data_IF_557836590410
#
_entry.id   IF_557836590410
#
_cell.length_a   1.000
_cell.length_b   1.000
_cell.length_c   1.000
_cell.angle_alpha   90.00
_cell.angle_beta   90.00
_cell.angle_gamma   90.00
#
_symmetry.space_group_name_H-M   'P 1'
#
loop_
_entity.id
_entity.type
_entity.pdbx_description
1 polymer ?
#
# COMPACT_ATOMS: atom_id res chain seq x y z
N UNK A 1 -21.95 7.53 8.49
CA UNK A 1 -20.57 7.90 8.03
C UNK A 1 -19.65 8.02 6.83
N UNK A 2 -18.94 8.72 6.57
CA UNK A 2 -18.39 9.42 5.53
C UNK A 2 -17.31 8.17 5.02
N UNK A 3 -17.11 6.94 4.27
CA UNK A 3 -16.36 6.16 4.03
C UNK A 3 -15.12 6.84 3.40
N UNK A 4 -13.63 7.03 4.23
CA UNK A 4 -12.55 7.54 3.16
C UNK A 4 -11.96 6.68 2.61
N UNK A 5 -12.05 6.94 0.97
CA UNK A 5 -10.87 5.60 0.59
C UNK A 5 -10.17 5.81 0.25
N UNK A 6 -8.58 6.10 0.24
CA UNK A 6 -7.44 6.01 -0.53
C UNK A 6 -7.36 5.18 -1.74
N UNK A 7 -6.86 5.98 -2.99
CA UNK A 7 -6.13 5.45 -4.26
C UNK A 7 -5.17 5.50 -4.50
N UNK A 8 -4.43 4.95 -4.52
CA UNK A 8 -2.36 4.51 -5.45
C UNK A 8 -2.61 4.35 -6.52
N UNK A 9 -2.35 5.13 -7.46
CA UNK A 9 -2.54 5.11 -8.91
C UNK A 9 -0.61 4.96 -9.39
N UNK A 10 -0.72 3.65 -9.43
CA UNK A 10 0.67 3.14 -9.70
C UNK A 10 1.75 3.17 -11.46
N UNK A 11 1.67 4.25 -11.75
CA UNK A 11 2.02 4.35 -13.27
C UNK A 11 2.63 3.29 -13.96
N UNK A 12 2.27 2.84 -15.02
CA UNK A 12 2.42 1.21 -16.12
C UNK A 12 3.07 2.26 -17.38
N UNK A 13 4.03 1.59 -18.17
CA UNK A 13 3.93 2.08 -19.42
C UNK A 13 2.79 2.27 -20.18
N UNK A 14 3.06 3.13 -21.34
CA UNK A 14 2.19 3.71 -22.05
C UNK A 14 0.90 4.67 -21.71
N UNK A 15 1.09 5.67 -20.22
CA UNK A 15 -0.09 6.51 -19.59
C UNK A 15 -0.84 5.44 -19.15
N UNK A 16 -0.66 4.23 -18.86
CA UNK A 16 -1.55 3.89 -18.12
C UNK A 16 -1.99 3.25 -16.48
N UNK A 17 -2.71 3.57 -15.87
CA UNK A 17 -2.36 3.04 -14.36
C UNK A 17 -3.42 2.17 -13.31
N UNK A 18 -2.29 1.40 -12.75
CA UNK A 18 -3.14 0.66 -11.84
C UNK A 18 -3.43 1.41 -10.68
N UNK A 19 -4.59 1.26 -10.23
CA UNK A 19 -5.61 1.90 -9.60
C UNK A 19 -5.71 0.75 -7.99
N UNK A 20 -4.72 1.21 -6.91
CA UNK A 20 -4.91 0.32 -5.87
C UNK A 20 -6.16 1.10 -4.86
N UNK A 21 -6.83 0.16 -4.23
CA UNK A 21 -7.79 0.75 -3.37
C UNK A 21 -7.12 0.28 -2.03
N UNK A 22 -7.04 1.26 -1.07
CA UNK A 22 -6.27 0.94 -0.12
C UNK A 22 -7.30 1.47 1.39
N UNK A 23 -7.04 1.02 2.53
CA UNK A 23 -7.75 1.21 3.50
C UNK A 23 -7.15 2.16 4.42
N UNK A 24 -7.78 3.53 4.83
CA UNK A 24 -6.76 4.41 5.44
C UNK A 24 -6.49 4.04 6.99
N UNK A 25 -6.66 3.01 7.13
CA UNK A 25 -6.51 2.72 8.87
C UNK A 25 -5.22 2.19 9.03
N UNK A 26 -5.18 1.24 7.99
CA UNK A 26 -3.81 0.51 8.47
C UNK A 26 -2.81 0.46 6.88
N UNK A 27 -3.09 1.14 5.97
CA UNK A 27 -2.79 1.58 4.49
C UNK A 27 -2.94 0.07 4.05
N UNK A 28 -3.47 -1.19 4.55
CA UNK A 28 -3.20 -2.29 3.54
C UNK A 28 -4.54 -2.10 2.40
N UNK A 29 -3.57 -2.93 0.95
CA UNK A 29 -4.57 -3.22 0.33
C UNK A 29 -5.88 -3.85 0.18
N UNK A 30 -7.05 -3.28 -0.16
CA UNK A 30 -8.10 -4.22 0.02
C UNK A 30 -8.40 -4.59 -1.45
N UNK A 31 -7.77 -3.79 -2.18
CA UNK A 31 -8.51 -4.09 -4.01
C UNK A 31 -7.46 -3.57 -4.97
N UNK A 32 -8.03 -4.02 -5.91
CA UNK A 32 -7.55 -3.00 -7.33
C UNK A 32 -8.53 -2.82 -8.28
N UNK A 33 -8.46 -1.73 -9.27
CA UNK A 33 -9.57 -1.56 -10.18
C UNK A 33 -8.56 -1.79 -11.49
N UNK A 34 -9.15 -2.45 -12.82
CA UNK A 34 -8.49 -2.88 -13.81
C UNK A 34 -9.03 -2.06 -15.17
N UNK A 35 -8.27 -1.61 -15.96
CA UNK A 35 -8.33 -0.77 -17.06
C UNK A 35 -9.32 -1.59 -18.38
N UNK A 36 -9.79 -2.66 -17.92
CA UNK A 36 -10.37 -3.13 -19.36
C UNK A 36 -11.56 -2.62 -19.43
N UNK A 37 -12.34 -2.67 -20.72
CA UNK A 37 -13.19 -2.04 -21.16
C UNK A 37 -14.67 -1.98 -20.41
N UNK A 38 -14.94 -3.21 -19.60
CA UNK A 38 -15.08 -3.07 -18.64
C UNK A 38 -14.51 -3.09 -16.89
N UNK A 39 -14.33 -1.99 -16.63
CA UNK A 39 -13.47 -1.65 -15.01
C UNK A 39 -14.50 -3.03 -14.18
N UNK A 40 -13.69 -3.45 -13.32
CA UNK A 40 -13.27 -4.17 -12.05
C UNK A 40 -12.86 -3.73 -11.13
N UNK A 41 -13.61 -3.79 -10.02
CA UNK A 41 -13.21 -3.73 -8.28
C UNK A 41 -13.22 -4.41 -8.12
N UNK A 42 -11.70 -5.46 -8.49
CA UNK A 42 -11.09 -6.84 -7.82
C UNK A 42 -10.57 -6.27 -5.72
N UNK A 43 -11.84 -7.10 -4.84
CA UNK A 43 -11.04 -7.24 -3.92
C UNK A 43 -11.41 -8.73 -2.82
N UNK A 44 -10.01 -8.23 -2.22
CA UNK A 44 -9.94 -9.66 -1.36
C UNK A 44 -10.75 -9.99 -0.18
N UNK A 45 -10.89 -11.28 0.61
CA UNK A 45 -12.12 -12.06 1.05
C UNK A 45 -12.01 -11.20 2.60
N UNK A 46 -10.60 -10.46 3.00
CA UNK A 46 -10.58 -9.75 4.02
C UNK A 46 -10.77 -8.38 3.90
N UNK A 47 -11.52 -7.67 2.32
CA UNK A 47 -11.47 -6.28 2.44
C UNK A 47 -12.57 -5.79 3.11
N UNK A 48 -12.04 -3.98 3.60
CA UNK A 48 -12.65 -3.93 4.72
C UNK A 48 -13.75 -2.52 3.41
N UNK A 49 -13.22 -2.47 2.12
CA UNK A 49 -14.24 -2.03 1.22
C UNK A 49 -14.21 -3.20 0.06
N UNK A 50 -15.61 -3.19 -0.10
CA UNK A 50 -16.24 -4.47 -0.74
C UNK A 50 -16.96 -4.07 -1.74
N UNK A 51 -17.04 -2.87 -2.08
CA UNK A 51 -17.33 -2.58 -2.57
C UNK A 51 -16.92 -0.66 -3.09
N UNK A 52 -17.30 0.44 -4.05
CA UNK A 52 -16.95 1.55 -4.55
C UNK A 52 -18.17 2.05 -5.10
N UNK A 53 -17.88 3.64 -4.51
CA UNK A 53 -18.89 4.69 -5.21
C UNK A 53 -19.13 4.42 -6.92
N UNK A 54 -20.77 4.11 -6.99
CA UNK A 54 -20.99 4.91 -8.33
C UNK A 54 -20.09 5.46 -9.65
N UNK A 55 -19.47 6.75 -9.12
CA UNK A 55 -18.32 7.23 -9.81
C UNK A 55 -17.47 6.74 -10.12
N UNK A 56 -16.61 5.65 -9.86
CA UNK A 56 -15.71 4.48 -10.34
C UNK A 56 -16.04 4.08 -11.08
N UNK A 57 -17.32 3.55 -11.17
CA UNK A 57 -17.78 2.77 -13.06
C UNK A 57 -17.30 1.52 -12.84
N UNK A 58 -17.10 0.98 -11.61
CA UNK A 58 -16.46 -0.49 -11.30
C UNK A 58 -17.39 -1.43 -10.84
N UNK A 59 -17.57 -2.86 -11.59
CA UNK A 59 -18.41 -4.23 -11.08
C UNK A 59 -17.41 -4.43 -9.70
N UNK A 60 -17.61 -4.70 -8.52
CA UNK A 60 -17.70 -5.56 -7.44
C UNK A 60 -16.73 -6.91 -7.84
N UNK A 61 -15.92 -7.42 -7.78
CA UNK A 61 -15.76 -8.96 -7.77
C UNK A 61 -14.79 -9.27 -7.10
N UNK A 62 -15.21 -10.33 -6.10
CA UNK A 62 -14.95 -10.69 -5.20
C UNK A 62 -13.19 -12.10 -5.70
N UNK A 63 -11.97 -11.73 -5.04
CA UNK A 63 -10.86 -12.82 -5.92
C UNK A 63 -10.96 -14.30 -4.93
N UNK A 64 -11.83 -15.00 -3.99
CA UNK A 64 -11.86 -15.54 -3.14
C UNK A 64 -11.00 -16.11 -2.34
N UNK A 65 -9.90 -15.09 -2.08
CA UNK A 65 -8.60 -14.92 -1.15
C UNK A 65 -8.62 -13.78 0.05
N UNK A 66 -7.72 -14.15 1.08
CA UNK A 66 -7.21 -13.32 1.97
C UNK A 66 -6.23 -12.12 1.71
N UNK A 67 -5.90 -10.83 1.47
CA UNK A 67 -4.36 -10.13 1.33
C UNK A 67 -3.72 -10.69 2.27
N UNK A 68 -3.47 -11.33 2.80
CA UNK A 68 -2.24 -11.66 3.50
C UNK A 68 -1.12 -12.55 2.94
N UNK A 69 0.60 -12.01 3.30
CA UNK A 69 1.49 -12.72 1.92
C UNK A 69 1.39 -14.66 2.49
N UNK A 70 0.89 -15.05 3.42
CA UNK A 70 0.94 -16.16 3.04
C UNK A 70 0.00 -16.99 2.66
N UNK A 71 -1.33 -16.64 2.66
CA UNK A 71 -1.73 -16.44 0.91
C UNK A 71 -1.70 -16.43 -0.60
N UNK A 72 -0.88 -14.76 -0.17
CA UNK A 72 -0.26 -14.40 -1.83
C UNK A 72 0.59 -15.15 -2.40
N UNK A 73 1.58 -15.68 -1.38
CA UNK A 73 3.19 -15.89 -2.33
C UNK A 73 3.68 -17.17 -1.34
N UNK A 74 3.12 -17.39 0.16
CA UNK A 74 2.94 -18.28 0.79
C UNK A 74 4.70 -18.80 1.17
N UNK A 75 5.61 -19.56 0.59
CA UNK A 75 6.99 -20.08 1.06
C UNK A 75 7.88 -19.66 -0.35
N UNK A 76 6.98 -19.40 -1.67
CA UNK A 76 7.49 -18.41 -3.16
C UNK A 76 8.70 -17.68 -2.70
N UNK A 77 9.98 -18.03 -3.82
CA UNK A 77 11.18 -16.85 -3.18
C UNK A 77 11.01 -16.34 -5.22
N UNK A 78 10.45 -15.77 -5.35
CA UNK A 78 10.28 -15.20 -6.92
C UNK A 78 11.28 -13.94 -7.02
N UNK A 79 11.61 -13.50 -8.12
CA UNK A 79 12.81 -12.60 -8.49
C UNK A 79 11.92 -11.20 -8.54
N UNK A 80 12.49 -10.25 -7.66
CA UNK A 80 11.92 -8.93 -7.55
C UNK A 80 12.88 -7.98 -8.74
N UNK A 81 12.57 -7.79 -9.74
CA UNK A 81 13.41 -6.78 -10.74
C UNK A 81 12.48 -5.96 -11.48
N UNK A 82 13.23 -4.66 -12.73
CA UNK A 82 12.17 -3.69 -12.96
C UNK A 82 11.44 -4.49 -14.18
N UNK A 83 11.92 -5.09 -14.48
CA UNK A 83 10.83 -6.08 -15.13
C UNK A 83 9.74 -6.83 -14.78
N UNK A 84 9.89 -7.72 -13.45
CA UNK A 84 8.78 -8.14 -12.99
C UNK A 84 8.24 -7.29 -12.45
N UNK A 85 8.72 -6.51 -11.82
CA UNK A 85 7.36 -5.53 -11.29
C UNK A 85 6.52 -4.61 -12.41
N UNK A 86 7.34 -4.48 -13.32
CA UNK A 86 6.30 -3.74 -14.63
C UNK A 86 5.38 -4.87 -15.30
N UNK A 87 5.99 -6.06 -15.22
CA UNK A 87 4.84 -7.04 -16.08
C UNK A 87 3.51 -7.66 -14.84
N UNK A 88 4.12 -7.07 -13.45
CA UNK A 88 3.18 -6.99 -12.34
C UNK A 88 2.13 -6.00 -12.60
N UNK A 89 2.23 -5.23 -12.37
CA UNK A 89 1.80 -3.75 -12.94
C UNK A 89 0.51 -4.20 -14.22
N UNK A 90 1.36 -4.10 -15.80
CA UNK A 90 0.29 -4.75 -16.45
C UNK A 90 -0.53 -6.15 -16.55
N UNK A 91 0.41 -7.31 -15.97
CA UNK A 91 -1.02 -8.12 -15.42
C UNK A 91 -2.28 -7.98 -14.63
N UNK A 92 -1.85 -6.90 -13.21
CA UNK A 92 -3.02 -6.70 -12.42
C UNK A 92 -4.20 -5.75 -13.73
N UNK A 93 -3.50 -4.80 -14.50
CA UNK A 93 -4.70 -3.73 -15.19
C UNK A 93 -5.92 -4.35 -15.95
N UNK A 94 -5.08 -5.54 -16.62
CA UNK A 94 -5.99 -6.38 -17.61
C UNK A 94 -6.26 -8.12 -17.10
N UNK A 95 -6.19 -7.78 -15.87
CA UNK A 95 -7.13 -9.45 -14.78
C UNK A 95 -8.67 -9.76 -15.38
N UNK A 96 -8.83 -10.29 -16.13
CA UNK A 96 -10.07 -11.16 -15.51
C UNK A 96 -10.13 -12.59 -15.39
N UNK A 97 -10.54 -12.60 -14.20
CA UNK A 97 -10.41 -14.22 -13.33
C UNK A 97 -10.67 -15.29 -14.30
N UNK A 98 -11.21 -15.74 -15.41
CA UNK A 98 -11.20 -16.51 -16.57
C UNK A 98 -10.04 -16.99 -17.01
N UNK A 99 -9.04 -16.29 -17.44
CA UNK A 99 -8.18 -16.01 -18.03
C UNK A 99 -6.32 -16.09 -17.57
N UNK A 100 -5.98 -15.73 -16.42
CA UNK A 100 -5.16 -16.13 -15.68
C UNK A 100 -4.90 -16.34 -14.88
N UNK A 101 -3.70 -17.43 -14.40
CA UNK A 101 -3.54 -18.02 -13.40
C UNK A 101 -3.96 -17.31 -12.40
N UNK A 102 -4.61 -18.20 -11.10
CA UNK A 102 -4.56 -17.29 -9.79
C UNK A 102 -3.02 -16.99 -9.17
N UNK A 103 -2.36 -17.74 -9.20
CA UNK A 103 -1.00 -17.69 -8.96
C UNK A 103 -0.42 -15.97 -9.64
N UNK A 104 -0.28 -16.22 -10.24
CA UNK A 104 0.36 -15.20 -11.38
C UNK A 104 -0.09 -13.79 -10.91
N UNK A 105 -1.61 -13.81 -10.55
CA UNK A 105 -2.45 -12.35 -9.89
C UNK A 105 -1.42 -12.71 -8.34
N UNK A 106 -1.88 -13.48 -7.90
CA UNK A 106 -1.24 -13.26 -6.56
C UNK A 106 0.28 -12.89 -6.01
N UNK A 107 1.45 -13.11 -6.82
CA UNK A 107 2.85 -12.25 -6.82
C UNK A 107 2.77 -11.15 -7.47
N UNK A 108 1.41 -10.76 -8.39
CA UNK A 108 1.44 -9.34 -8.78
C UNK A 108 0.92 -8.44 -8.40
N UNK A 109 -0.15 -8.99 -7.36
CA UNK A 109 -0.71 -8.46 -5.91
C UNK A 109 0.67 -8.12 -4.78
N UNK A 110 1.49 -9.34 -4.30
CA UNK A 110 2.61 -8.85 -3.75
C UNK A 110 3.44 -7.67 -3.62
N UNK A 111 3.96 -8.26 -5.43
CA UNK A 111 4.57 -6.95 -5.71
C UNK A 111 4.30 -5.46 -5.87
N UNK A 112 2.85 -5.16 -6.14
CA UNK A 112 2.02 -4.24 -6.31
C UNK A 112 2.13 -3.74 -4.82
N UNK A 113 2.16 -4.21 -4.03
CA UNK A 113 2.15 -3.76 -2.45
C UNK A 113 3.30 -3.83 -1.75
N UNK A 114 4.34 -4.40 -2.52
CA UNK A 114 6.05 -3.93 -2.16
C UNK A 114 6.03 -2.70 -2.69
N UNK A 115 5.99 -2.03 -3.56
CA UNK A 115 5.68 -0.74 -4.65
C UNK A 115 5.20 0.46 -3.91
N UNK A 116 4.11 -0.03 -3.30
CA UNK A 116 3.12 1.15 -3.15
C UNK A 116 3.16 0.93 -1.54
N UNK A 117 2.22 0.21 -1.00
CA UNK A 117 1.80 0.23 0.65
C UNK A 117 3.04 0.24 1.49
N UNK A 118 3.81 -0.77 1.21
CA UNK A 118 4.85 -1.46 2.13
C UNK A 118 6.14 0.01 1.90
N UNK A 119 6.23 0.31 0.70
CA UNK A 119 7.25 1.44 0.03
C UNK A 119 6.86 3.00 1.11
N UNK A 120 5.46 2.66 1.54
CA UNK A 120 5.10 4.03 2.72
C UNK A 120 5.54 3.94 4.20
N UNK A 121 5.39 2.55 4.38
CA UNK A 121 5.57 2.13 5.42
C UNK A 121 7.15 1.75 6.13
N UNK A 122 7.93 1.14 5.07
CA UNK A 122 9.12 1.08 5.16
C UNK A 122 9.88 1.58 4.43
N UNK A 123 11.04 2.56 5.23
CA UNK A 123 12.07 3.34 4.12
C UNK A 123 12.99 2.12 3.51
N UNK A 124 13.44 1.25 4.47
CA UNK A 124 14.22 0.30 3.59
C UNK A 124 13.87 -0.61 2.64
N UNK A 125 12.35 -0.80 2.38
CA UNK A 125 11.54 -1.50 1.21
C UNK A 125 11.86 -0.20 0.12
N UNK A 126 11.19 1.04 0.53
CA UNK A 126 11.61 2.11 -0.56
C UNK A 126 12.67 1.97 -0.99
N UNK A 127 13.82 2.60 -0.77
CA UNK A 127 15.15 2.55 -0.72
C UNK A 127 16.09 0.98 -1.99
N UNK A 128 15.42 0.07 -1.61
CA UNK A 128 15.79 -1.60 -2.31
C UNK A 128 14.79 -1.11 -3.42
N UNK A 129 13.29 -0.67 -3.32
CA UNK A 129 12.43 -0.54 -4.59
C UNK A 129 13.16 0.10 -5.45
N UNK A 130 13.23 1.79 -5.02
CA UNK A 130 14.30 2.52 -6.10
C UNK A 130 15.65 2.29 -6.66
N UNK A 131 16.42 1.15 -5.85
CA UNK A 131 17.63 0.93 -7.06
C UNK A 131 17.46 -0.17 -8.12
N UNK A 132 15.71 -1.05 -7.58
CA UNK A 132 15.67 -2.06 -8.48
C UNK A 132 15.31 -1.11 -9.90
N UNK A 133 14.12 -0.33 -9.76
CA UNK A 133 13.39 0.73 -10.84
C UNK A 133 14.85 1.12 -11.33
N UNK A 134 15.70 1.96 -10.85
CA UNK A 134 17.22 2.43 -11.57
C UNK A 134 17.61 1.34 -12.71
N UNK A 135 17.21 -0.15 -12.33
CA UNK A 135 18.24 -1.34 -12.85
C UNK A 135 19.38 -1.65 -11.99
N UNK A 136 19.61 -1.19 -10.80
CA UNK A 136 21.18 -1.09 -9.77
C UNK A 136 21.10 -2.42 -9.47
N UNK A 137 20.14 -2.97 -9.27
CA UNK A 137 19.89 -4.28 -8.24
C UNK A 137 18.82 -5.15 -8.37
N UNK A 138 19.28 -6.69 -7.97
CA UNK A 138 17.77 -7.67 -8.53
C UNK A 138 17.70 -8.47 -6.95
N UNK A 139 16.31 -8.25 -6.15
CA UNK A 139 16.48 -8.97 -4.84
C UNK A 139 15.25 -9.91 -5.05
N UNK A 140 14.72 -10.83 -3.90
CA UNK A 140 14.21 -12.10 -3.97
C UNK A 140 13.32 -11.74 -2.67
N UNK A 141 11.70 -12.28 -3.00
CA UNK A 141 10.95 -11.85 -2.52
C UNK A 141 10.69 -12.66 -0.65
N UNK A 142 11.15 -13.49 -0.52
CA UNK A 142 11.35 -14.12 1.13
C UNK A 142 13.01 -13.79 1.39
N UNK A 143 13.90 -13.50 0.75
CA UNK A 143 15.12 -13.72 1.15
C UNK A 143 15.31 -11.89 2.05
N UNK A 144 14.50 -10.80 0.99
CA UNK A 144 14.86 -9.58 1.30
C UNK A 144 13.91 -8.72 1.75
N UNK A 145 12.70 -9.24 1.54
CA UNK A 145 11.39 -8.26 1.89
C UNK A 145 10.50 -8.91 2.58
N UNK A 146 10.36 -10.34 2.62
CA UNK A 146 9.24 -10.97 3.37
C UNK A 146 9.17 -10.36 4.99
N UNK A 147 10.61 -11.12 5.73
CA UNK A 147 10.75 -10.51 7.39
C UNK A 147 10.55 -9.50 7.14
N UNK A 148 10.61 -8.32 6.55
CA UNK A 148 10.39 -7.01 6.68
C UNK A 148 8.96 -6.58 6.88
N UNK A 149 8.48 -7.18 5.73
CA UNK A 149 6.59 -6.52 5.59
C UNK A 149 6.14 -7.40 6.51
N UNK A 150 5.86 -8.44 6.98
CA UNK A 150 5.60 -9.26 7.84
C UNK A 150 5.07 -8.90 9.61
N UNK A 151 6.64 -7.96 9.66
CA UNK A 151 6.54 -7.22 10.84
C UNK A 151 6.57 -6.01 11.14
N UNK A 152 4.89 -5.66 10.45
CA UNK A 152 4.86 -3.76 10.78
C UNK A 152 4.15 -3.79 11.86
N UNK A 153 3.00 -4.52 12.21
CA UNK A 153 2.86 -4.64 13.63
C UNK A 153 3.80 -4.77 14.89
N UNK A 154 4.82 -5.64 14.92
CA UNK A 154 5.71 -5.64 15.60
C UNK A 154 6.86 -4.16 16.30
N UNK A 155 7.00 -3.62 14.81
CA UNK A 155 7.70 -2.70 14.60
C UNK A 155 7.11 -1.69 15.00
N UNK A 156 5.71 -1.48 14.95
CA UNK A 156 4.68 -0.05 15.26
C UNK A 156 4.64 -0.10 16.77
N UNK A 157 4.53 -1.61 17.60
CA UNK A 157 4.35 -1.08 18.95
C UNK A 157 5.89 -1.53 19.55
N UNK A 158 7.09 -1.93 19.06
CA UNK A 158 8.15 -1.59 19.89
C UNK A 158 7.93 0.11 19.79
N UNK A 159 7.93 0.66 18.81
CA UNK A 159 8.18 2.22 18.21
C UNK A 159 7.43 2.80 19.26
N UNK A 160 5.99 2.69 19.84
CA UNK A 160 4.80 3.42 20.94
C UNK A 160 5.01 2.73 22.08
N UNK A 161 5.98 1.67 22.33
CA UNK A 161 7.28 1.13 23.41
C UNK A 161 8.03 2.32 23.80
N UNK A 162 9.02 2.41 23.26
CA UNK A 162 10.05 2.88 23.10
C UNK A 162 10.18 4.34 23.64
N UNK A 163 11.25 4.69 24.26
CA UNK A 163 11.60 6.17 24.95
C UNK A 163 11.47 7.49 23.76
N UNK A 164 11.94 7.04 22.70
CA UNK A 164 11.71 7.78 21.42
C UNK A 164 10.16 8.33 21.33
N UNK A 165 9.29 7.51 21.61
CA UNK A 165 7.61 7.73 21.70
C UNK A 165 7.38 8.62 22.84
N UNK A 166 7.92 8.43 24.48
CA UNK A 166 7.69 9.91 24.67
C UNK A 166 8.27 10.99 24.71
N UNK A 167 9.35 11.17 24.04
CA UNK A 167 9.87 12.92 23.70
C UNK A 167 8.84 12.61 21.96
N UNK A 168 8.55 11.83 20.89
CA UNK A 168 7.48 12.27 19.90
C UNK A 168 6.33 12.68 20.44
N UNK A 169 6.15 11.75 21.37
CA UNK A 169 4.82 12.38 22.36
C UNK A 169 4.41 13.90 22.80
N UNK A 170 5.81 14.02 23.47
CA UNK A 170 5.98 15.22 24.28
C UNK A 170 6.03 16.74 23.05
N UNK A 171 6.56 16.00 21.84
CA UNK A 171 7.08 17.33 21.12
C UNK A 171 6.03 17.52 20.27
N UNK A 172 4.97 16.12 19.76
CA UNK A 172 3.41 16.74 19.33
C UNK A 172 2.67 17.35 20.61
N UNK A 173 2.45 16.75 21.82
CA UNK A 173 1.67 17.90 22.64
C UNK A 173 2.55 19.37 22.24
N UNK A 174 3.83 19.68 22.57
CA UNK A 174 3.70 20.74 22.60
C UNK A 174 3.36 21.72 21.01
N UNK A 175 3.31 20.80 20.07
CA UNK A 175 2.60 21.26 18.96
C UNK A 175 1.17 21.52 18.89
N UNK A 176 0.74 20.50 19.53
CA UNK A 176 -0.62 20.94 19.53
C UNK A 176 -1.28 21.89 20.84
N UNK A 177 0.13 22.54 22.10
CA UNK A 177 -0.31 23.18 22.31
C UNK A 177 0.32 24.69 22.13
N UNK A 178 1.00 24.71 21.03
CA UNK A 178 1.38 25.93 20.47
C UNK A 178 0.49 27.09 19.95
N UNK A 179 -0.91 25.98 19.34
CA UNK A 179 -1.72 26.50 18.67
C UNK A 179 -3.31 27.18 19.83
N UNK A 180 -2.40 26.75 20.61
CA UNK A 180 -3.85 27.26 21.97
C UNK A 180 -2.61 28.18 22.92
N UNK A 181 -2.05 28.72 22.83
CA UNK A 181 -0.50 29.89 23.25
C UNK A 181 -1.29 31.14 22.34
N UNK A 182 -2.07 31.57 21.70
CA UNK A 182 -2.37 33.07 21.49
C UNK A 182 -2.19 33.82 22.61
N UNK A 183 -1.03 34.55 23.19
CA UNK A 183 -1.57 35.56 24.30
C UNK A 183 -2.06 37.11 23.44
N UNK A 184 -3.50 36.91 23.30
CA UNK A 184 -4.44 38.11 23.35
C UNK A 184 -4.31 38.35 24.85
N UNK A 185 -2.89 39.01 25.40
CA UNK A 185 -3.42 40.54 25.98
C UNK A 185 -1.61 40.86 26.29
N UNK A 186 -1.51 42.43 25.41
CA UNK A 186 -1.21 43.41 26.70
C UNK A 186 -0.66 44.37 25.58
N UNK A 187 -1.94 45.86 25.68
CA UNK A 187 -1.41 47.02 25.69
C UNK A 187 -0.48 47.75 25.98
N UNK A 188 -0.08 48.65 24.64
CA UNK A 188 0.70 49.67 25.18
C UNK A 188 0.76 50.80 24.11
N UNK A 189 -0.13 51.79 24.04
CA UNK A 189 0.83 53.49 24.49
C UNK A 189 1.49 53.44 23.87
N UNK A 190 1.84 54.46 22.71
CA UNK A 190 2.48 55.54 22.92
C UNK A 190 1.98 56.20 21.38
#
# INVERSE_FOLDING_TARGET
MKMIIIVIKVPAFLNNKLELIVDPVDLYINGFITTTDVKRYYYFNDARITSLPPSFKAIATNLGYASNYNYLVGSDNFEISNYTISDAIAKLQKVTLNTMFEQEVKKSLAIASLISTESLRFFSVRNAINKILNAEETKHWTADFKQIVTNWDTYSKQYWNSEDDKNAKANITILLRRDLIHPDNKKTNY
#
